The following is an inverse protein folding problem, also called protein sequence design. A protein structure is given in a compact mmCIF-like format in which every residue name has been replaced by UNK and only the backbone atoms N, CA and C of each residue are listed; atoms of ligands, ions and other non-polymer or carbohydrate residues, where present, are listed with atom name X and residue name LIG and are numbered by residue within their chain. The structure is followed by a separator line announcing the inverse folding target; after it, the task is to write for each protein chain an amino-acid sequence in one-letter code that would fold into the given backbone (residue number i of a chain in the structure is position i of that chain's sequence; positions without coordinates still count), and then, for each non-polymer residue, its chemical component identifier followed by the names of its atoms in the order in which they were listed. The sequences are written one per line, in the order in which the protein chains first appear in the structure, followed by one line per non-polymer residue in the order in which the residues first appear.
data_IF_389936118620
#
_entry.id   IF_389936118620
#
_cell.length_a   1.000
_cell.length_b   1.000
_cell.length_c   1.000
_cell.angle_alpha   90.00
_cell.angle_beta   90.00
_cell.angle_gamma   90.00
#
_symmetry.space_group_name_H-M   'P 1'
#
loop_
_entity.id
_entity.type
_entity.pdbx_description
1 polymer ?
#
# COMPACT_ATOMS: atom_id res chain seq x y z
N UNK A 1 7.48 -3.65 -28.51
CA UNK A 1 7.53 -3.93 -26.86
C UNK A 1 7.01 -2.41 -25.87
N UNK A 2 5.75 -2.16 -25.22
CA UNK A 2 5.57 -1.29 -24.75
C UNK A 2 6.44 -1.27 -23.25
N UNK A 3 7.38 -0.49 -22.70
CA UNK A 3 7.85 -0.83 -21.26
C UNK A 3 6.54 -0.89 -20.49
N UNK A 4 7.15 -1.62 -19.59
CA UNK A 4 6.12 -1.58 -18.31
C UNK A 4 6.59 -0.09 -17.48
N UNK A 5 5.69 -0.47 -16.18
CA UNK A 5 5.99 1.15 -15.34
C UNK A 5 6.90 0.76 -14.55
N UNK A 6 7.43 -0.30 -13.92
CA UNK A 6 8.83 -1.23 -13.52
C UNK A 6 9.77 -0.72 -14.09
N UNK A 7 10.27 -0.94 -15.62
CA UNK A 7 11.05 -0.61 -16.92
C UNK A 7 10.94 0.83 -16.51
N UNK A 8 10.10 1.63 -16.80
CA UNK A 8 9.84 2.99 -16.79
C UNK A 8 10.86 4.21 -15.48
N UNK A 9 10.16 3.40 -14.44
CA UNK A 9 10.66 3.72 -12.99
C UNK A 9 12.13 3.53 -13.08
N UNK A 10 12.95 2.28 -13.24
CA UNK A 10 14.23 2.02 -13.18
C UNK A 10 15.15 2.67 -14.42
N UNK A 11 14.60 2.75 -15.33
CA UNK A 11 15.23 3.54 -16.30
C UNK A 11 15.24 4.99 -15.90
N UNK A 12 14.04 5.87 -15.29
CA UNK A 12 14.18 6.78 -14.84
C UNK A 12 14.96 7.25 -13.78
N UNK A 13 15.25 6.29 -12.92
CA UNK A 13 15.94 6.48 -11.64
C UNK A 13 17.80 6.58 -12.32
N UNK A 14 18.11 5.40 -12.96
CA UNK A 14 19.18 5.42 -13.94
C UNK A 14 19.49 6.23 -14.24
N UNK A 15 18.53 6.88 -15.57
CA UNK A 15 18.99 8.52 -15.68
C UNK A 15 19.44 9.50 -15.00
N UNK A 16 18.54 9.87 -13.45
CA UNK A 16 18.70 10.75 -13.02
C UNK A 16 19.76 10.48 -12.01
N UNK A 17 20.11 9.30 -11.76
CA UNK A 17 21.40 8.65 -10.31
C UNK A 17 22.62 8.86 -11.73
N UNK A 18 22.54 8.44 -12.41
CA UNK A 18 24.03 8.08 -13.32
C UNK A 18 24.37 8.83 -14.25
N UNK A 19 23.38 10.12 -14.74
CA UNK A 19 23.34 10.83 -15.89
C UNK A 19 23.58 12.12 -15.58
N UNK A 20 22.59 12.32 -14.71
CA UNK A 20 22.57 13.65 -14.06
C UNK A 20 23.19 14.31 -13.30
N UNK A 21 22.94 13.29 -11.83
CA UNK A 21 23.61 13.72 -10.91
C UNK A 21 25.11 14.26 -10.72
N UNK A 22 26.25 13.69 -11.73
CA UNK A 22 27.59 13.98 -11.60
C UNK A 22 27.72 15.12 -12.50
N UNK A 23 26.61 15.60 -12.81
CA UNK A 23 26.64 17.24 -13.76
C UNK A 23 25.94 18.41 -13.09
N UNK A 24 25.41 18.02 -11.56
CA UNK A 24 24.93 19.08 -10.32
C UNK A 24 26.12 19.31 -9.71
N UNK A 25 26.92 20.80 -9.65
CA UNK A 25 27.53 21.05 -9.32
C UNK A 25 26.82 21.82 -7.85
N UNK A 26 26.12 22.07 -7.39
CA UNK A 26 25.48 23.23 -6.53
C UNK A 26 25.48 22.03 -5.48
N UNK A 27 25.65 21.90 -3.93
CA UNK A 27 25.64 21.11 -2.98
C UNK A 27 23.78 20.83 -2.72
N UNK A 28 23.47 21.53 -2.76
CA UNK A 28 21.96 22.10 -2.16
C UNK A 28 20.60 21.36 -3.37
N UNK A 29 20.99 21.98 -4.50
CA UNK A 29 20.44 21.02 -5.34
C UNK A 29 21.18 19.44 -5.12
N UNK A 30 21.97 19.49 -5.11
CA UNK A 30 22.07 17.62 -5.03
C UNK A 30 21.47 17.20 -3.77
N UNK A 31 20.97 17.73 -2.75
CA UNK A 31 20.24 17.55 -1.87
C UNK A 31 19.40 16.77 -1.88
N UNK A 32 18.35 18.12 -2.40
CA UNK A 32 16.86 17.61 -2.84
C UNK A 32 16.92 17.04 -3.73
N UNK A 33 18.04 16.65 -4.65
CA UNK A 33 17.94 15.42 -5.72
C UNK A 33 17.90 13.80 -4.79
N UNK A 34 18.37 14.00 -3.98
CA UNK A 34 18.81 13.04 -3.23
C UNK A 34 17.17 12.69 -2.62
N UNK A 35 16.49 13.35 -1.95
CA UNK A 35 15.17 12.93 -1.64
C UNK A 35 14.84 12.79 -2.67
N UNK A 36 14.52 13.37 -3.57
CA UNK A 36 13.74 12.42 -5.34
C UNK A 36 14.19 10.75 -5.61
N UNK A 37 15.32 10.71 -5.25
CA UNK A 37 16.02 9.54 -5.71
C UNK A 37 15.47 8.32 -4.66
N UNK A 38 15.71 8.90 -3.21
CA UNK A 38 15.34 8.24 -2.14
C UNK A 38 13.69 7.62 -2.54
N UNK A 39 12.75 8.35 -3.20
CA UNK A 39 11.14 8.61 -3.15
C UNK A 39 10.57 7.60 -4.44
N UNK A 40 12.02 8.09 -5.61
CA UNK A 40 11.77 6.57 -6.97
C UNK A 40 12.42 5.52 -6.21
N UNK A 41 13.18 5.65 -5.93
CA UNK A 41 13.71 3.84 -5.12
C UNK A 41 12.65 3.20 -4.12
N UNK A 42 11.85 4.19 -3.64
CA UNK A 42 10.55 3.36 -2.50
C UNK A 42 9.86 3.03 -3.70
N UNK A 43 9.45 3.85 -4.47
CA UNK A 43 7.79 3.77 -5.79
C UNK A 43 8.50 2.33 -6.52
N UNK A 44 9.66 2.50 -6.60
CA UNK A 44 10.26 1.18 -8.04
C UNK A 44 9.92 -0.44 -6.86
N UNK A 45 10.92 0.13 -5.49
CA UNK A 45 10.11 -1.39 -4.82
C UNK A 45 8.97 -1.77 -4.43
N UNK A 46 7.98 -0.52 -4.25
CA UNK A 46 6.69 -0.71 -3.61
C UNK A 46 5.74 -1.02 -5.19
N UNK A 47 6.02 -0.54 -6.07
CA UNK A 47 5.24 -0.61 -7.16
C UNK A 47 4.86 -1.82 -7.93
N UNK A 48 5.94 -2.92 -7.26
CA UNK A 48 5.01 -4.73 -7.88
C UNK A 48 3.72 -4.45 -6.83
N UNK A 49 3.71 -4.61 -6.16
CA UNK A 49 2.85 -4.50 -4.46
C UNK A 49 1.77 -3.88 -4.51
N UNK A 50 1.56 -2.77 -5.11
CA UNK A 50 0.84 -1.99 -5.14
C UNK A 50 -1.15 -2.77 -5.94
N UNK A 51 -0.82 -3.18 -6.74
CA UNK A 51 -2.08 -4.01 -7.35
C UNK A 51 -2.61 -5.11 -6.18
N UNK A 52 -1.54 -6.24 -6.29
CA UNK A 52 -1.96 -7.20 -4.85
C UNK A 52 -2.51 -6.68 -3.66
N UNK A 53 -1.86 -5.71 -3.29
CA UNK A 53 -2.58 -4.89 -2.02
C UNK A 53 -3.71 -4.34 -1.89
N UNK A 54 -3.93 -3.69 -3.12
CA UNK A 54 -5.20 -3.23 -3.05
C UNK A 54 -6.27 -4.41 -3.87
N UNK A 55 -6.17 -5.10 -4.47
CA UNK A 55 -7.05 -6.36 -4.33
C UNK A 55 -7.31 -6.90 -3.18
N UNK A 56 -6.44 -7.11 -2.36
CA UNK A 56 -6.69 -7.92 -1.34
C UNK A 56 -7.25 -7.59 -0.20
N UNK A 57 -7.06 -5.94 -0.21
CA UNK A 57 -6.96 -4.95 1.15
C UNK A 57 -8.76 -5.18 0.66
N UNK A 58 -9.11 -4.45 -0.56
CA UNK A 58 -10.61 -4.49 -1.21
C UNK A 58 -11.59 -5.69 -0.45
N UNK A 59 -10.62 -6.96 -0.79
CA UNK A 59 -11.35 -8.08 -0.77
C UNK A 59 -11.83 -8.16 0.62
N UNK A 60 -10.75 -8.36 1.70
CA UNK A 60 -11.16 -8.49 3.06
C UNK A 60 -11.68 -7.54 3.95
N UNK A 61 -11.24 -6.20 3.69
CA UNK A 61 -12.49 -5.18 4.38
C UNK A 61 -13.95 -4.93 3.39
N UNK A 62 -13.87 -5.82 2.42
CA UNK A 62 -15.21 -5.69 2.05
C UNK A 62 -16.13 -7.22 2.80
N UNK A 63 -15.44 -8.45 2.93
CA UNK A 63 -15.67 -9.30 3.92
C UNK A 63 -15.97 -9.06 5.22
N UNK A 64 -15.20 -8.29 5.88
CA UNK A 64 -14.72 -7.52 6.95
C UNK A 64 -16.24 -6.88 7.44
N UNK A 65 -16.74 -5.95 6.79
CA UNK A 65 -18.16 -4.90 6.50
C UNK A 65 -19.13 -5.98 6.58
N UNK A 66 -19.06 -7.16 5.86
CA UNK A 66 -20.17 -8.05 5.73
C UNK A 66 -20.59 -8.59 7.21
N UNK A 67 -19.61 -9.26 7.74
CA UNK A 67 -19.34 -9.38 8.97
C UNK A 67 -19.57 -8.95 9.77
N UNK A 68 -19.77 -7.75 10.36
CA UNK A 68 -20.32 -7.00 10.88
C UNK A 68 -21.41 -6.04 10.84
N UNK A 69 -21.90 -6.25 9.11
CA UNK A 69 -23.29 -5.72 8.89
C UNK A 69 -24.66 -5.46 9.80
N UNK A 70 -25.32 -6.44 10.62
CA UNK A 70 -25.97 -6.65 11.72
C UNK A 70 -25.98 -5.78 12.61
N UNK A 71 -24.67 -5.24 12.82
CA UNK A 71 -24.62 -4.22 13.87
C UNK A 71 -24.63 -2.76 13.60
N UNK A 72 -24.73 -2.37 12.39
CA UNK A 72 -24.93 -0.93 11.66
C UNK A 72 -26.08 -0.48 11.97
N UNK A 73 -26.70 0.90 11.80
CA UNK A 73 -27.38 1.11 11.15
C UNK A 73 -27.72 0.80 9.79
N UNK A 74 -29.50 0.89 9.50
CA UNK A 74 -29.89 0.49 8.23
C UNK A 74 -29.19 1.55 6.94
N UNK A 75 -28.84 2.33 7.32
CA UNK A 75 -28.02 3.30 6.10
C UNK A 75 -26.70 3.11 6.28
N UNK A 76 -25.90 2.74 6.78
CA UNK A 76 -24.62 2.00 6.88
C UNK A 76 -24.49 0.73 5.98
N UNK A 77 -25.88 -0.56 6.36
CA UNK A 77 -25.96 -1.46 6.21
C UNK A 77 -26.42 -1.51 4.51
N UNK A 78 -26.96 -0.57 4.51
CA UNK A 78 -27.43 -0.17 3.09
C UNK A 78 -26.31 0.11 1.85
N UNK A 79 -25.61 0.53 2.33
CA UNK A 79 -24.17 1.04 1.66
C UNK A 79 -23.10 0.09 1.87
N UNK A 80 -22.90 -0.45 2.89
CA UNK A 80 -22.31 -2.22 2.68
C UNK A 80 -22.40 -3.03 1.53
N UNK A 81 -23.91 -3.28 1.70
CA UNK A 81 -24.57 -4.00 0.64
C UNK A 81 -24.56 -3.20 -1.08
N UNK A 82 -24.66 -2.56 -1.08
CA UNK A 82 -24.50 -1.75 -2.44
C UNK A 82 -22.76 -1.89 -2.95
N UNK A 83 -22.03 -1.55 -1.36
CA UNK A 83 -20.41 -1.74 -1.84
C UNK A 83 -20.37 -3.27 -2.95
N UNK A 84 -21.20 -4.04 -2.21
CA UNK A 84 -21.14 -5.82 -2.32
C UNK A 84 -21.29 -6.28 -3.70
N UNK A 85 -22.50 -5.58 -4.28
CA UNK A 85 -22.89 -5.54 -5.63
C UNK A 85 -22.21 -5.29 -7.10
N UNK A 86 -21.11 -4.61 -6.60
CA UNK A 86 -20.14 -3.89 -7.65
C UNK A 86 -19.32 -5.80 -7.69
N UNK A 87 -19.54 -6.26 -9.06
CA UNK A 87 -19.46 -7.62 -8.89
C UNK A 87 -17.77 -7.72 -10.46
N UNK A 88 -17.90 -6.42 -10.34
CA UNK A 88 -16.56 -6.67 -11.33
C UNK A 88 -15.93 -5.30 -11.92
N UNK A 89 -14.88 -5.19 -10.84
CA UNK A 89 -13.58 -4.06 -11.22
C UNK A 89 -12.28 -4.73 -12.25
N UNK A 90 -11.92 -4.21 -12.57
CA UNK A 90 -10.98 -4.34 -13.87
C UNK A 90 -9.68 -4.74 -13.10
N UNK A 91 -9.40 -6.14 -12.56
CA UNK A 91 -8.00 -6.08 -11.69
C UNK A 91 -6.74 -5.65 -12.05
N UNK A 92 -6.63 -4.89 -13.31
CA UNK A 92 -5.03 -4.34 -13.86
C UNK A 92 -5.65 -2.71 -13.46
N UNK A 93 -6.94 -2.67 -13.30
CA UNK A 93 -6.77 -0.63 -13.31
C UNK A 93 -6.59 -0.22 -11.81
N UNK A 94 -5.69 -0.13 -11.84
CA UNK A 94 -5.03 0.60 -10.20
C UNK A 94 -6.15 2.00 -10.21
N UNK A 95 -6.24 2.68 -10.71
CA UNK A 95 -7.36 4.03 -10.40
C UNK A 95 -8.51 3.67 -9.80
N UNK A 96 -9.20 1.94 -10.55
CA UNK A 96 -10.49 1.82 -9.76
C UNK A 96 -10.26 1.55 -8.80
N UNK A 97 -9.23 0.27 -8.56
CA UNK A 97 -9.19 -0.35 -6.84
C UNK A 97 -8.54 0.47 -6.26
N UNK A 98 -8.11 1.83 -6.41
CA UNK A 98 -7.62 2.90 -5.45
C UNK A 98 -9.13 3.27 -4.76
N UNK A 99 -9.53 3.94 -5.93
CA UNK A 99 -10.90 4.76 -5.69
C UNK A 99 -12.02 3.59 -4.82
N UNK A 100 -12.20 2.50 -4.91
CA UNK A 100 -12.86 1.05 -4.14
C UNK A 100 -12.32 1.01 -2.82
N UNK A 101 -11.01 1.19 -2.96
CA UNK A 101 -10.11 1.24 -1.64
C UNK A 101 -10.44 2.06 -0.47
N UNK A 102 -10.15 3.38 -1.14
CA UNK A 102 -11.13 4.61 -0.23
C UNK A 102 -12.21 4.48 -0.11
N UNK A 103 -13.20 4.17 -0.65
CA UNK A 103 -14.66 4.39 -0.90
C UNK A 103 -14.84 3.19 0.65
N UNK A 104 -14.12 1.69 0.88
CA UNK A 104 -14.59 0.66 1.66
C UNK A 104 -13.88 1.21 2.90
N UNK A 105 -12.71 1.81 3.47
CA UNK A 105 -11.92 2.14 4.05
C UNK A 105 -12.98 3.61 4.74
N UNK A 106 -13.69 4.53 4.24
CA UNK A 106 -14.90 5.40 4.64
C UNK A 106 -15.80 4.29 5.18
N UNK A 107 -16.63 3.39 4.83
CA UNK A 107 -17.25 2.71 5.44
C UNK A 107 -16.77 1.69 6.55
N UNK A 108 -15.51 1.20 6.51
CA UNK A 108 -14.92 0.83 7.60
C UNK A 108 -15.18 1.94 8.77
N UNK A 109 -14.18 3.27 8.74
CA UNK A 109 -14.07 3.90 9.64
C UNK A 109 -15.79 4.42 10.14
N UNK A 110 -16.92 4.47 8.85
CA UNK A 110 -17.81 4.55 9.86
C UNK A 110 -18.58 3.36 10.70
N UNK A 111 -18.04 2.17 10.46
CA UNK A 111 -18.50 1.21 11.08
C UNK A 111 -18.01 1.20 12.68
N UNK A 112 -16.86 1.18 12.64
CA UNK A 112 -16.28 1.61 13.91
C UNK A 112 -16.65 2.28 14.79
N UNK A 113 -17.38 3.04 14.69
CA UNK A 113 -18.38 4.05 15.21
C UNK A 113 -19.43 3.58 15.71
N UNK A 114 -20.06 2.63 15.30
CA UNK A 114 -20.84 1.85 15.67
C UNK A 114 -20.95 0.38 16.07
N UNK A 115 -19.62 -0.37 16.23
CA UNK A 115 -19.63 -1.51 16.69
C UNK A 115 -19.35 -1.68 17.70
N UNK A 116 -19.85 -2.82 18.63
CA UNK A 116 -19.50 -3.10 19.99
C UNK A 116 -18.13 -3.55 20.05
N UNK A 117 -17.60 -3.85 21.15
CA UNK A 117 -16.47 -4.00 22.09
C UNK A 117 -15.80 -5.05 21.49
N UNK A 118 -16.57 -6.13 21.17
CA UNK A 118 -15.93 -7.54 20.53
C UNK A 118 -15.90 -7.16 19.14
N UNK A 119 -16.81 -6.62 17.90
CA UNK A 119 -16.46 -6.41 16.52
C UNK A 119 -15.32 -5.35 16.55
N UNK A 120 -15.13 -4.73 17.18
CA UNK A 120 -13.86 -3.63 17.54
C UNK A 120 -12.47 -4.28 17.76
N UNK A 121 -12.61 -5.76 18.37
CA UNK A 121 -11.44 -6.53 18.29
C UNK A 121 -11.24 -7.05 16.70
N UNK A 122 -11.92 -7.67 16.26
CA UNK A 122 -12.04 -7.90 14.85
C UNK A 122 -11.71 -7.06 13.83
N UNK A 123 -11.91 -6.15 13.85
CA UNK A 123 -11.67 -4.75 13.46
C UNK A 123 -10.24 -4.70 13.17
N UNK A 124 -9.90 -4.83 15.13
CA UNK A 124 -8.27 -4.64 15.22
C UNK A 124 -7.02 -5.34 15.11
N UNK A 125 -7.95 -6.82 15.05
CA UNK A 125 -6.86 -7.88 14.57
C UNK A 125 -6.73 -7.83 12.84
N UNK A 126 -7.94 -7.21 12.47
CA UNK A 126 -7.89 -6.97 10.92
C UNK A 126 -6.59 -6.32 10.28
N UNK A 127 -7.13 -4.64 11.48
CA UNK A 127 -5.58 -3.62 10.85
C UNK A 127 -4.41 -4.20 11.06
N UNK A 128 -4.20 -5.65 12.55
CA UNK A 128 -2.65 -5.74 12.69
C UNK A 128 -2.06 -6.79 11.42
N UNK A 129 -3.22 -7.54 10.99
CA UNK A 129 -2.90 -8.91 10.12
C UNK A 129 -2.39 -7.20 8.52
N UNK A 130 -3.05 -6.70 8.52
CA UNK A 130 -2.79 -5.31 7.17
C UNK A 130 -1.79 -5.19 7.55
N UNK A 131 -1.30 -4.64 8.68
CA UNK A 131 0.02 -3.69 8.77
C UNK A 131 1.38 -5.02 8.75
N UNK A 132 1.12 -6.30 9.02
CA UNK A 132 2.22 -7.41 9.09
C UNK A 132 2.26 -7.68 8.07
N UNK A 133 1.20 -7.71 7.19
CA UNK A 133 0.92 -8.22 5.60
C UNK A 133 1.67 -7.20 4.26
N UNK A 134 1.48 -6.15 4.44
CA UNK A 134 1.77 -4.74 3.50
C UNK A 134 2.81 -4.23 4.45
N UNK A 135 3.83 -3.65 5.05
CA UNK A 135 3.97 -2.92 6.31
C UNK A 135 4.35 -1.40 4.87
N UNK A 136 4.08 -0.26 6.00
CA UNK A 136 3.88 0.92 5.58
C UNK A 136 5.06 1.23 4.80
N UNK A 137 6.43 0.61 5.90
CA UNK A 137 8.13 0.71 5.31
C UNK A 137 8.18 -0.45 5.14
N UNK A 138 9.07 -0.44 3.96
CA UNK A 138 9.54 -1.84 3.53
C UNK A 138 10.58 -1.58 4.70
N UNK A 139 10.64 -3.24 5.48
CA UNK A 139 11.27 -2.75 6.50
C UNK A 139 12.73 -3.19 5.93
N UNK A 140 13.70 -2.39 6.30
CA UNK A 140 15.22 -2.89 5.76
C UNK A 140 15.73 -3.71 5.74
N UNK A 141 15.98 -5.18 5.46
CA UNK A 141 16.07 -6.09 5.89
C UNK A 141 17.94 -6.05 6.89
N UNK A 142 17.51 -6.28 7.93
CA UNK A 142 18.37 -5.93 8.99
C UNK A 142 20.01 -7.14 8.42
N UNK A 143 20.86 -6.24 7.92
CA UNK A 143 22.10 -6.59 7.38
C UNK A 143 22.54 -7.26 8.72
N UNK A 144 22.21 -8.52 8.95
CA UNK A 144 22.69 -9.26 10.17
C UNK A 144 23.52 -10.00 9.30
N UNK A 145 24.88 -9.01 10.18
CA UNK A 145 26.54 -9.22 10.39
C UNK A 145 26.53 -10.71 10.41
N UNK A 146 27.65 -11.56 10.07
CA UNK A 146 28.00 -12.46 10.28
C UNK A 146 29.75 -11.89 10.50
N UNK A 147 30.02 -11.26 11.34
CA UNK A 147 31.37 -11.20 12.13
C UNK A 147 31.64 -13.03 12.46
N UNK A 148 31.97 -13.46 11.43
CA UNK A 148 33.20 -15.18 11.50
C UNK A 148 34.56 -14.24 12.11
N UNK A 149 35.05 -14.17 13.02
CA UNK A 149 36.56 -14.08 13.77
C UNK A 149 36.98 -15.07 12.59
N UNK A 150 38.44 -14.83 11.99
CA UNK A 150 39.68 -15.72 11.43
C UNK A 150 41.08 -15.95 12.88
N UNK A 151 40.68 -16.06 13.88
CA UNK A 151 42.03 -16.31 14.52
C UNK A 151 43.08 -16.93 13.55
N UNK A 152 44.45 -16.91 13.23
CA UNK A 152 45.25 -17.21 13.53
C UNK A 152 46.68 -16.69 14.03
#
# INVERSE_FOLDING_TARGET
MRPTIAEQLSETRRILTDVLTPRIKDDYALQIMRMAFSNLEMLEGAWPKVLPFLHWDNQVTLTLLGDVRGQMDADLASAVEQAEQIVSIDPFDVSTLETRNAELRMLLHRAIGQCSQQERRVIQAHLLERTARYPMRPLKASSTGTQEKKGD
#
